data_IF_454707556391
#
_entry.id   IF_454707556391
#
_cell.length_a   1.000
_cell.length_b   1.000
_cell.length_c   1.000
_cell.angle_alpha   90.00
_cell.angle_beta   90.00
_cell.angle_gamma   90.00
#
_symmetry.space_group_name_H-M   'P 1'
#
loop_
_entity.id
_entity.type
_entity.pdbx_description
1 polymer ?
#
# COMPACT_ATOMS: atom_id res chain seq x y z
N UNK A 1 14.86 0.73 11.75
CA UNK A 1 14.74 -0.42 11.16
C UNK A 1 16.10 -1.05 10.60
N UNK A 2 16.32 -2.53 10.88
CA UNK A 2 17.29 -3.39 10.15
C UNK A 2 17.36 -3.48 9.27
N UNK A 3 18.67 -4.05 8.67
CA UNK A 3 18.82 -4.20 7.44
C UNK A 3 17.52 -4.26 6.36
N UNK A 4 17.06 -6.00 6.62
CA UNK A 4 16.20 -6.70 5.73
C UNK A 4 15.07 -6.08 5.36
N UNK A 5 14.60 -5.24 6.42
CA UNK A 5 13.44 -4.09 6.56
C UNK A 5 13.82 -3.08 5.59
N UNK A 6 14.98 -2.46 6.03
CA UNK A 6 15.83 -1.30 4.95
C UNK A 6 15.46 -1.80 3.53
N UNK A 7 16.38 -2.90 3.24
CA UNK A 7 16.08 -3.33 1.97
C UNK A 7 14.66 -3.87 1.08
N UNK A 8 13.63 -4.22 2.03
CA UNK A 8 12.36 -4.36 1.35
C UNK A 8 11.89 -2.98 1.20
N UNK A 9 11.89 -1.68 1.94
CA UNK A 9 11.77 -0.35 2.19
C UNK A 9 12.32 -0.29 0.81
N UNK A 10 13.42 -0.02 -0.04
CA UNK A 10 14.60 0.12 -0.91
C UNK A 10 13.87 -0.72 -2.18
N UNK A 11 13.07 -1.69 -2.04
CA UNK A 11 12.89 -2.29 -2.94
C UNK A 11 11.44 -2.33 -3.51
N UNK A 12 10.27 -1.91 -2.04
CA UNK A 12 9.13 -1.47 -2.14
C UNK A 12 8.83 0.07 -3.05
N UNK A 13 9.62 0.99 -2.85
CA UNK A 13 10.21 2.06 -3.38
C UNK A 13 10.32 2.48 -4.93
N UNK A 14 11.04 1.08 -5.28
CA UNK A 14 11.78 1.49 -6.37
C UNK A 14 10.96 0.77 -7.17
N UNK A 15 10.22 -0.25 -7.09
CA UNK A 15 9.46 -1.00 -7.79
C UNK A 15 7.99 0.18 -8.40
N UNK A 16 7.52 1.04 -6.96
CA UNK A 16 6.50 1.64 -6.88
C UNK A 16 6.89 2.77 -7.97
N UNK A 17 8.40 3.56 -8.54
CA UNK A 17 8.86 4.33 -9.33
C UNK A 17 8.98 3.91 -10.53
N UNK A 18 9.11 2.79 -10.35
CA UNK A 18 8.89 1.90 -12.03
C UNK A 18 7.55 1.50 -12.40
N UNK A 19 6.60 1.45 -11.75
CA UNK A 19 5.05 1.12 -11.97
C UNK A 19 4.38 2.94 -12.38
N UNK A 20 4.76 3.02 -11.77
CA UNK A 20 4.68 4.91 -11.71
C UNK A 20 4.79 5.67 -13.00
N UNK A 21 6.06 5.21 -13.22
CA UNK A 21 6.75 5.88 -14.74
C UNK A 21 6.35 5.16 -15.97
N UNK A 22 6.35 3.28 -16.33
CA UNK A 22 5.14 2.57 -17.00
C UNK A 22 4.19 3.16 -17.33
N UNK A 23 2.92 3.70 -16.44
CA UNK A 23 1.84 3.81 -16.44
C UNK A 23 1.61 5.56 -16.34
N UNK A 24 2.84 6.35 -16.27
CA UNK A 24 2.79 7.78 -16.25
C UNK A 24 1.84 8.43 -17.66
N UNK A 25 1.53 8.16 -18.71
CA UNK A 25 0.97 8.13 -19.87
C UNK A 25 -0.67 8.06 -19.77
N UNK A 26 -1.03 6.92 -19.21
CA UNK A 26 -2.15 6.30 -19.05
C UNK A 26 -2.85 7.30 -17.72
N UNK A 27 -4.00 8.25 -18.07
CA UNK A 27 -4.97 8.97 -17.32
C UNK A 27 -5.38 7.85 -15.90
N UNK A 28 -5.94 6.24 -16.62
CA UNK A 28 -6.69 5.10 -15.97
C UNK A 28 -6.00 4.01 -16.16
N UNK A 29 -4.91 4.27 -15.35
CA UNK A 29 -4.25 3.07 -16.01
C UNK A 29 -4.56 1.07 -14.91
N UNK A 30 -4.59 0.33 -15.46
CA UNK A 30 -5.41 -0.92 -15.30
C UNK A 30 -4.30 -1.85 -15.19
N UNK A 31 -4.10 -2.28 -13.79
CA UNK A 31 -2.80 -3.23 -13.35
C UNK A 31 -2.83 -3.72 -11.96
N UNK A 32 -2.83 -4.69 -11.58
CA UNK A 32 -2.05 -5.18 -10.17
C UNK A 32 -0.24 -6.31 -10.71
N UNK A 33 0.22 -5.97 -9.70
CA UNK A 33 1.60 -5.99 -9.85
C UNK A 33 1.75 -6.24 -8.45
N UNK A 34 2.76 -7.66 -7.93
CA UNK A 34 2.71 -7.82 -7.05
C UNK A 34 4.60 -7.49 -6.63
N UNK A 35 4.94 -6.57 -5.78
CA UNK A 35 6.59 -6.27 -5.46
C UNK A 35 7.10 -7.46 -5.14
N UNK A 36 7.41 -8.31 -5.49
CA UNK A 36 8.38 -9.31 -4.76
C UNK A 36 9.85 -9.28 -4.10
N UNK A 37 10.14 -9.77 -3.48
CA UNK A 37 11.33 -9.66 -2.57
C UNK A 37 11.24 -10.80 -1.76
N UNK A 38 12.99 -10.92 -1.38
CA UNK A 38 12.95 -11.97 -0.19
C UNK A 38 12.59 -12.20 1.13
N UNK A 39 12.32 -10.43 1.07
CA UNK A 39 11.97 -10.22 2.84
C UNK A 39 10.10 -9.71 2.82
N UNK A 40 9.90 -10.43 1.54
CA UNK A 40 8.36 -10.25 2.12
C UNK A 40 7.81 -9.49 0.75
N UNK A 41 6.52 -9.44 0.36
CA UNK A 41 5.94 -8.95 -1.13
C UNK A 41 4.66 -7.93 -0.82
N UNK A 42 4.66 -7.17 -1.53
CA UNK A 42 3.70 -5.90 -1.44
C UNK A 42 2.83 -6.04 -3.03
N UNK A 43 1.37 -5.98 -3.19
CA UNK A 43 0.43 -6.37 -3.93
C UNK A 43 -0.15 -4.65 -4.52
N UNK A 44 0.17 -4.26 -5.46
CA UNK A 44 -0.55 -3.04 -5.90
C UNK A 44 -1.15 -3.36 -6.97
N UNK A 45 -2.33 -2.11 -7.33
CA UNK A 45 -3.23 -2.53 -8.12
C UNK A 45 -4.24 -1.05 -8.82
N UNK A 46 -3.87 -0.96 -9.40
CA UNK A 46 -4.96 0.14 -10.61
C UNK A 46 -6.68 -0.43 -11.02
N UNK A 47 -7.37 -0.37 -9.99
CA UNK A 47 -8.41 -0.99 -10.72
C UNK A 47 -9.05 0.47 -12.08
N UNK A 48 -9.93 -0.63 -12.52
CA UNK A 48 -10.32 0.18 -14.37
C UNK A 48 -11.60 1.62 -13.40
N UNK A 49 -11.14 2.36 -14.09
CA UNK A 49 -11.19 4.41 -14.12
C UNK A 49 -11.25 4.43 -12.86
N UNK A 50 -10.10 3.83 -11.92
CA UNK A 50 -9.15 4.48 -11.11
C UNK A 50 -7.78 5.63 -11.35
N UNK A 51 -8.19 6.69 -10.66
CA UNK A 51 -6.20 7.37 -10.82
C UNK A 51 -5.75 6.90 -9.31
N UNK A 52 -5.99 6.16 -9.29
CA UNK A 52 -5.36 5.82 -7.43
C UNK A 52 -4.14 4.51 -7.41
N UNK A 53 -3.32 4.02 -7.00
CA UNK A 53 -2.75 2.94 -6.93
C UNK A 53 -3.04 1.73 -5.39
N UNK A 54 -3.75 1.22 -5.18
CA UNK A 54 -4.08 0.25 -4.30
C UNK A 54 -3.21 -0.60 -3.97
N UNK A 55 -2.64 -0.20 -2.69
CA UNK A 55 -1.92 -1.90 -1.63
C UNK A 55 -2.89 -2.54 -1.57
N UNK A 56 -2.85 -3.63 -2.08
CA UNK A 56 -4.41 -4.53 -2.07
C UNK A 56 -4.02 -5.95 -0.83
N UNK A 57 -2.47 -6.01 -0.13
CA UNK A 57 -1.74 -6.88 0.45
C UNK A 57 -0.87 -6.72 0.62
N UNK A 58 0.19 -7.24 2.25
CA UNK A 58 1.46 -6.89 2.10
C UNK A 58 1.42 -8.18 3.40
N UNK A 59 2.94 -8.77 3.00
CA UNK A 59 3.31 -10.05 3.60
C UNK A 59 4.58 -9.83 3.61
N UNK A 60 5.56 -9.47 5.10
CA UNK A 60 6.72 -9.32 5.08
C UNK A 60 7.19 -10.11 6.16
N UNK A 61 7.98 -10.85 5.81
CA UNK A 61 9.04 -11.76 6.52
C UNK A 61 9.11 -11.62 8.57
N UNK A 62 9.46 -12.68 8.98
CA UNK A 62 8.79 -11.90 10.65
C UNK A 62 10.06 -10.86 11.01
N UNK A 63 11.07 -10.86 11.08
CA UNK A 63 12.65 -10.38 10.66
C UNK A 63 12.50 -8.77 10.45
N UNK A 64 11.80 -8.94 9.52
CA UNK A 64 10.94 -7.28 8.72
C UNK A 64 10.00 -6.79 9.26
N UNK A 65 8.98 -7.30 10.02
CA UNK A 65 7.62 -7.09 10.91
C UNK A 65 7.97 -5.73 12.04
N UNK A 66 7.36 -4.85 12.13
CA UNK A 66 7.48 -4.05 13.23
C UNK A 66 7.94 -2.83 13.61
N UNK A 67 9.11 -3.40 12.16
CA UNK A 67 10.60 -2.03 11.76
C UNK A 67 9.62 -1.02 11.25
N UNK A 68 7.97 -0.57 10.79
CA UNK A 68 7.48 0.52 10.30
C UNK A 68 7.87 0.74 8.77
N UNK A 69 8.03 -0.36 7.88
CA UNK A 69 8.22 -0.18 6.65
C UNK A 69 7.11 0.10 5.56
N UNK A 70 6.15 -0.63 5.93
CA UNK A 70 4.54 0.30 5.35
C UNK A 70 4.17 1.39 5.38
N UNK A 71 4.57 1.86 7.10
CA UNK A 71 4.30 3.12 7.17
C UNK A 71 5.46 4.13 6.47
N UNK A 72 6.58 3.95 6.67
CA UNK A 72 7.88 5.17 5.57
C UNK A 72 7.60 4.32 3.94
N UNK A 73 7.08 3.43 3.17
CA UNK A 73 6.56 3.43 2.58
C UNK A 73 5.11 3.86 1.80
N UNK A 74 4.20 4.02 2.65
CA UNK A 74 3.12 4.64 2.41
C UNK A 74 3.86 6.83 2.42
N UNK A 75 4.39 6.73 3.46
CA UNK A 75 5.30 8.47 3.56
C UNK A 75 5.97 8.74 2.31
N UNK A 76 6.26 7.56 1.86
CA UNK A 76 7.36 7.96 0.52
C UNK A 76 6.76 7.96 -0.34
N UNK A 77 5.33 7.31 -0.55
CA UNK A 77 4.22 7.56 -2.05
C UNK A 77 3.96 9.24 -1.90
N UNK A 78 3.27 9.42 -0.32
CA UNK A 78 2.62 10.78 -0.32
C UNK A 78 3.51 11.84 -0.60
N UNK A 79 4.71 11.59 -0.62
CA UNK A 79 6.21 12.77 -0.52
C UNK A 79 6.51 12.34 -2.18
N UNK A 80 6.23 11.40 -2.78
CA UNK A 80 6.45 11.76 -4.22
C UNK A 80 5.32 11.73 -4.93
N UNK A 81 4.46 12.89 -4.98
CA UNK A 81 3.42 13.04 -6.15
C UNK A 81 3.12 12.62 -7.49
N UNK A 82 3.41 11.24 -8.26
CA UNK A 82 2.90 11.31 -9.11
C UNK A 82 1.76 11.84 -9.63
N UNK A 83 1.84 11.54 -10.65
CA UNK A 83 -0.14 11.66 -12.23
C UNK A 83 -1.09 11.29 -10.77
N UNK A 84 -0.92 10.21 -10.03
CA UNK A 84 -1.77 9.55 -9.09
C UNK A 84 -2.76 9.95 -8.05
N UNK A 85 -3.38 10.29 -8.01
CA UNK A 85 -3.92 10.80 -6.84
C UNK A 85 -4.69 10.05 -5.42
N UNK A 86 -3.39 9.25 -4.56
CA UNK A 86 -3.52 8.78 -3.57
C UNK A 86 -3.02 6.97 -3.25
N UNK A 87 -3.37 7.02 -2.12
CA UNK A 87 -2.86 5.43 -1.76
C UNK A 87 -4.07 5.29 -1.31
N UNK A 88 -4.98 3.43 -2.06
CA UNK A 88 -6.02 3.14 -1.45
C UNK A 88 -5.21 1.70 -0.49
N UNK A 89 -5.74 1.15 0.32
CA UNK A 89 -5.03 -0.28 1.02
C UNK A 89 -6.61 -1.40 1.06
N UNK A 90 -6.56 -2.23 0.21
CA UNK A 90 -7.50 -3.00 0.27
C UNK A 90 -6.89 -4.12 1.15
N UNK A 91 -7.92 -5.19 1.51
CA UNK A 91 -7.68 -6.28 2.39
C UNK A 91 -6.35 -5.92 3.09
N UNK A 92 -6.52 -5.67 4.56
CA UNK A 92 -5.83 -5.36 5.35
C UNK A 92 -6.07 -6.80 6.45
N UNK A 93 -5.07 -7.69 6.42
CA UNK A 93 -5.04 -9.31 6.60
C UNK A 93 -5.18 -9.06 8.12
N UNK A 94 -4.18 -7.98 8.17
CA UNK A 94 -2.98 -7.61 9.49
C UNK A 94 -4.09 -6.48 10.52
N UNK A 95 -5.06 -7.03 11.59
CA UNK A 95 -5.79 -6.41 12.08
C UNK A 95 -5.19 -4.98 13.16
N UNK A 96 -3.24 -5.44 13.39
CA UNK A 96 -2.75 -4.49 14.17
C UNK A 96 -2.24 -3.30 12.99
N UNK A 97 -2.08 -3.69 11.91
CA UNK A 97 -1.64 -2.82 10.71
C UNK A 97 -2.97 -1.97 10.39
N UNK A 98 -4.38 -2.70 10.80
CA UNK A 98 -5.24 -1.69 10.07
C UNK A 98 -6.00 -0.71 11.34
N UNK A 99 -5.18 -1.34 12.50
CA UNK A 99 -6.00 0.17 13.80
C UNK A 99 -5.02 0.92 13.78
N UNK A 100 -3.45 0.54 13.39
CA UNK A 100 -2.71 1.88 13.20
C UNK A 100 -2.77 2.85 11.70
N UNK A 101 -3.25 2.08 10.50
CA UNK A 101 -3.79 3.07 9.99
C UNK A 101 -4.65 3.81 10.10
N UNK A 102 -5.67 3.23 10.67
CA UNK A 102 -6.73 4.39 11.23
C UNK A 102 -6.42 5.24 12.27
N UNK A 103 -5.53 4.98 13.37
CA UNK A 103 -5.08 5.99 14.04
C UNK A 103 -4.25 7.22 13.28
N UNK A 104 -3.53 6.33 12.12
CA UNK A 104 -2.97 7.74 10.91
C UNK A 104 -4.21 8.83 10.33
N UNK A 105 -5.48 8.32 10.45
CA UNK A 105 -6.33 9.02 10.02
C UNK A 105 -6.82 8.90 8.62
N UNK A 106 -6.48 7.12 8.35
CA UNK A 106 -6.99 6.84 6.85
C UNK A 106 -8.81 6.11 7.46
N UNK A 107 -9.50 6.31 6.40
CA UNK A 107 -10.90 6.08 6.66
C UNK A 107 -11.03 4.43 6.22
N UNK A 108 -12.45 4.57 6.37
CA UNK A 108 -13.13 2.45 5.57
C UNK A 108 -13.63 2.96 4.41
N UNK A 109 -12.85 2.52 3.14
CA UNK A 109 -13.76 2.67 1.93
C UNK A 109 -15.39 2.55 1.92
N UNK A 110 -15.75 1.66 2.91
CA UNK A 110 -17.76 1.88 2.95
C UNK A 110 -18.01 1.87 4.21
N UNK A 111 -18.97 2.06 4.71
CA UNK A 111 -19.37 2.54 6.22
C UNK A 111 -19.72 0.93 6.40
N UNK A 112 -20.49 0.22 5.40
CA UNK A 112 -20.35 -1.14 5.54
C UNK A 112 -19.13 -2.45 6.36
N UNK A 113 -17.64 -1.77 6.18
CA UNK A 113 -16.76 -2.26 6.38
C UNK A 113 -16.52 -1.90 7.75
N UNK A 114 -17.08 -1.16 8.65
CA UNK A 114 -16.78 -0.65 9.66
C UNK A 114 -17.55 -1.10 10.59
N UNK A 115 -18.79 -1.54 10.31
CA UNK A 115 -20.10 -3.06 11.12
C UNK A 115 -19.87 -3.93 11.10
N UNK A 116 -19.31 -4.74 9.87
CA UNK A 116 -19.12 -6.11 9.78
C UNK A 116 -18.05 -6.56 10.41
N UNK A 117 -17.11 -6.05 10.82
CA UNK A 117 -15.73 -6.81 11.47
C UNK A 117 -15.13 -7.64 10.18
N UNK A 118 -15.14 -6.92 9.77
CA UNK A 118 -15.15 -7.86 8.23
C UNK A 118 -13.05 -7.99 8.53
N UNK A 119 -13.01 -9.82 8.22
CA UNK A 119 -11.11 -10.37 8.69
C UNK A 119 -10.40 -9.08 7.58
N UNK A 120 -10.68 -8.78 7.10
CA UNK A 120 -10.53 -7.57 5.89
C UNK A 120 -10.97 -6.21 5.68
N UNK A 121 -10.47 -5.47 5.98
CA UNK A 121 -11.11 -4.29 6.22
C UNK A 121 -9.73 -3.27 5.38
N UNK A 122 -10.82 -2.58 4.54
CA UNK A 122 -10.24 -1.58 3.30
C UNK A 122 -10.69 -0.47 3.72
N UNK A 123 -9.16 0.23 3.59
CA UNK A 123 -8.62 1.83 4.46
C UNK A 123 -8.45 2.49 2.99
N UNK A 124 -8.58 3.56 2.96
CA UNK A 124 -8.75 4.38 1.90
C UNK A 124 -8.44 5.78 2.73
N UNK A 125 -7.44 6.39 1.82
CA UNK A 125 -6.47 7.97 2.51
C UNK A 125 -6.39 8.61 1.44
N UNK A 126 -7.13 9.91 0.78
CA UNK A 126 -6.84 10.78 -0.26
C UNK A 126 -5.80 11.62 0.17
N UNK A 127 -4.54 12.04 -0.54
CA UNK A 127 -3.62 12.61 -0.30
C UNK A 127 -3.60 14.28 -1.17
#
# INVERSE_FOLDING_TARGET
MNYKAQQLLQHLCSQYDQISTKYQSEPFPVFAETFESEYGHCLVRSPAGSHRFSIVSVNFVPSARGQGVLTQFIHYIKNNPYHYQGVEVEIIENQCLAKKLLSLGWEYKSVFNRWFCSKTPSLIKHF
#
